data_IF_951205483872
#
_entry.id   IF_951205483872
#
_cell.length_a   1.000
_cell.length_b   1.000
_cell.length_c   1.000
_cell.angle_alpha   90.00
_cell.angle_beta   90.00
_cell.angle_gamma   90.00
#
_symmetry.space_group_name_H-M   'P 1'
#
loop_
_entity.id
_entity.type
_entity.pdbx_description
1 polymer ?
#
# COMPACT_ATOMS: atom_id res chain seq x y z
N UNK A 1 -6.99 7.85 9.01
CA UNK A 1 -6.71 9.48 9.60
C UNK A 1 -5.54 10.11 9.91
N UNK A 2 -5.76 10.13 11.38
CA UNK A 2 -4.61 10.08 12.11
C UNK A 2 -3.49 9.92 11.51
N UNK A 3 -2.94 8.74 10.40
CA UNK A 3 -2.03 8.84 10.20
C UNK A 3 -1.39 9.44 8.58
N UNK A 4 -2.48 10.16 8.04
CA UNK A 4 -2.18 11.08 6.95
C UNK A 4 -1.47 10.30 5.68
N UNK A 5 -2.22 9.30 5.25
CA UNK A 5 -2.21 8.91 4.07
C UNK A 5 -3.33 9.52 3.15
N UNK A 6 -2.59 9.76 2.27
CA UNK A 6 -3.31 10.64 1.22
C UNK A 6 -3.93 10.09 0.17
N UNK A 7 -3.91 8.37 0.27
CA UNK A 7 -4.58 7.85 -0.51
C UNK A 7 -4.76 6.35 -0.41
N UNK A 8 -4.93 5.05 -0.57
CA UNK A 8 -5.64 3.83 -0.79
C UNK A 8 -5.91 3.50 -1.86
N UNK A 9 -4.66 2.90 -2.42
CA UNK A 9 -4.95 1.95 -3.83
C UNK A 9 -5.33 0.16 -3.58
N UNK A 10 -6.80 -0.19 -4.07
CA UNK A 10 -6.48 -1.72 -4.15
C UNK A 10 -6.38 -2.16 -5.46
N UNK A 11 -5.33 -3.39 -5.32
CA UNK A 11 -4.99 -3.93 -6.64
C UNK A 11 -5.06 -5.61 -6.39
N UNK A 12 -5.12 -5.89 -7.21
CA UNK A 12 -5.32 -7.69 -6.78
C UNK A 12 -3.88 -8.66 -7.42
N UNK A 13 -3.28 -9.26 -6.73
CA UNK A 13 -2.32 -9.94 -7.22
C UNK A 13 -2.69 -11.34 -7.16
N UNK A 14 -1.74 -12.69 -8.17
CA UNK A 14 -2.24 -13.82 -8.11
C UNK A 14 -2.45 -14.36 -6.91
N UNK A 15 -2.34 -14.56 -5.52
CA UNK A 15 -2.80 -15.00 -4.25
C UNK A 15 -3.81 -14.04 -3.39
N UNK A 16 -4.30 -13.40 -4.62
CA UNK A 16 -5.42 -12.12 -3.57
C UNK A 16 -6.82 -13.72 -3.25
N UNK A 17 -7.60 -13.34 -2.37
CA UNK A 17 -8.34 -13.94 -1.73
C UNK A 17 -9.76 -12.69 -1.86
N UNK A 18 -10.15 -13.40 -3.32
CA UNK A 18 -11.30 -12.54 -4.33
C UNK A 18 -11.27 -11.46 -4.77
N UNK A 19 -11.68 -10.70 -5.27
CA UNK A 19 -11.26 -9.47 -6.38
C UNK A 19 -11.86 -8.40 -6.03
N UNK A 20 -10.66 -7.66 -6.02
CA UNK A 20 -11.56 -5.70 -5.39
C UNK A 20 -12.65 -5.22 -6.18
N UNK A 21 -13.48 -4.47 -5.61
CA UNK A 21 -14.67 -4.01 -6.35
C UNK A 21 -14.37 -3.29 -7.18
N UNK A 22 -15.15 -3.10 -8.07
CA UNK A 22 -14.91 -2.06 -9.79
C UNK A 22 -15.20 -1.19 -9.18
N UNK A 23 -15.48 -0.56 -8.12
CA UNK A 23 -15.44 0.86 -7.93
C UNK A 23 -15.18 0.81 -6.27
N UNK A 24 -14.95 1.71 -6.36
CA UNK A 24 -14.74 2.59 -4.30
C UNK A 24 -16.34 2.19 -3.70
N UNK A 25 -16.28 1.76 -2.50
CA UNK A 25 -17.91 1.53 -1.92
C UNK A 25 -18.22 2.81 -1.35
N UNK A 26 -19.22 3.26 -1.24
CA UNK A 26 -19.93 4.28 -0.79
C UNK A 26 -20.21 4.12 0.14
N UNK A 27 -20.17 2.66 1.20
CA UNK A 27 -20.15 3.12 2.46
C UNK A 27 -18.23 3.45 2.99
N UNK A 28 -17.61 3.13 2.91
CA UNK A 28 -16.04 3.31 2.53
C UNK A 28 -16.27 5.40 2.74
N UNK A 29 -17.08 5.65 1.57
CA UNK A 29 -16.38 7.28 1.75
C UNK A 29 -17.31 7.85 3.28
N UNK A 30 -18.58 7.28 3.56
CA UNK A 30 -19.34 7.66 4.58
C UNK A 30 -18.06 7.14 6.14
N UNK A 31 -17.45 5.85 5.97
CA UNK A 31 -16.52 5.76 7.29
C UNK A 31 -15.21 6.82 7.20
N UNK A 32 -15.24 7.57 6.32
CA UNK A 32 -13.93 8.29 6.03
C UNK A 32 -14.38 9.40 6.59
N UNK A 33 -15.62 9.90 5.90
CA UNK A 33 -16.09 11.04 6.40
C UNK A 33 -16.46 11.46 7.95
N UNK A 34 -16.70 10.05 9.02
CA UNK A 34 -17.03 9.98 10.12
C UNK A 34 -15.46 9.95 10.92
N UNK A 35 -14.54 9.11 10.56
CA UNK A 35 -13.12 9.00 10.95
C UNK A 35 -12.21 10.90 10.34
N UNK A 36 -12.39 11.68 9.66
CA UNK A 36 -12.28 12.92 9.50
C UNK A 36 -12.67 13.65 10.61
N UNK A 37 -13.80 14.02 10.32
CA UNK A 37 -14.76 14.31 11.71
C UNK A 37 -14.40 14.25 12.92
N UNK A 38 -13.72 13.28 13.60
CA UNK A 38 -13.53 12.75 14.69
C UNK A 38 -11.73 13.03 14.75
N UNK A 39 -11.15 12.93 14.39
CA UNK A 39 -9.59 13.69 14.22
C UNK A 39 -9.41 14.84 13.44
N UNK A 40 -10.38 15.50 13.41
CA UNK A 40 -10.20 17.37 12.90
C UNK A 40 -9.64 17.31 11.69
N UNK A 41 -9.49 16.43 10.63
CA UNK A 41 -9.33 16.26 9.44
C UNK A 41 -10.02 16.99 8.31
N UNK A 42 -9.69 17.87 7.33
CA UNK A 42 -11.21 18.21 6.60
C UNK A 42 -10.79 17.40 5.01
N UNK A 43 -9.38 16.99 5.03
CA UNK A 43 -9.05 16.05 3.78
C UNK A 43 -9.21 14.41 3.83
N UNK A 44 -10.00 13.80 2.79
CA UNK A 44 -10.65 12.31 2.63
C UNK A 44 -9.40 11.97 2.21
N UNK A 45 -8.55 10.66 1.98
CA UNK A 45 -7.81 10.12 1.31
C UNK A 45 -8.37 9.88 -0.14
N UNK A 46 -8.25 9.59 -0.96
CA UNK A 46 -8.37 9.53 -2.60
C UNK A 46 -8.27 7.75 -2.23
N UNK A 47 -9.16 7.01 -2.80
CA UNK A 47 -9.80 5.62 -2.61
C UNK A 47 -9.41 4.95 -4.72
N UNK A 48 -8.58 4.61 -4.37
CA UNK A 48 -8.22 3.91 -6.14
C UNK A 48 -8.63 2.35 -6.14
N UNK A 49 -9.06 1.65 -7.38
CA UNK A 49 -9.28 0.44 -7.64
C UNK A 49 -8.79 0.13 -8.98
N UNK A 50 -7.47 -0.29 -8.54
CA UNK A 50 -6.41 -0.63 -10.00
C UNK A 50 -6.61 -2.02 -10.49
N UNK A 51 -7.04 -1.88 -11.75
CA UNK A 51 -7.21 -3.39 -12.69
C UNK A 51 -5.78 -3.61 -13.62
N UNK A 52 -5.43 -4.59 -13.73
CA UNK A 52 -4.11 -5.29 -14.70
C UNK A 52 -3.70 -5.74 -13.89
N UNK A 53 -3.51 -6.36 -12.56
CA UNK A 53 -2.79 -6.48 -11.16
C UNK A 53 -1.78 -5.96 -11.23
N UNK A 54 -0.54 -6.82 -11.84
CA UNK A 54 0.96 -6.19 -11.59
C UNK A 54 1.48 -4.88 -12.61
N UNK A 55 1.02 -5.31 -14.01
CA UNK A 55 0.99 -4.11 -14.92
C UNK A 55 0.24 -2.96 -14.70
N UNK A 56 -0.95 -2.88 -14.10
CA UNK A 56 -1.50 -1.84 -13.72
C UNK A 56 -0.94 -1.29 -12.18
N UNK A 57 -0.87 -1.89 -11.49
CA UNK A 57 0.15 -1.16 -10.77
C UNK A 57 1.37 -0.34 -10.84
N UNK A 58 1.94 -1.08 -12.00
CA UNK A 58 3.68 -0.33 -12.70
C UNK A 58 3.13 0.95 -13.06
N UNK A 59 1.92 1.05 -14.05
CA UNK A 59 1.69 2.00 -14.61
C UNK A 59 0.96 3.65 -13.40
N UNK A 60 0.33 2.57 -12.56
CA UNK A 60 -0.52 3.81 -11.78
C UNK A 60 1.54 3.89 -10.77
N UNK A 61 1.99 3.04 -10.42
CA UNK A 61 3.23 3.38 -9.67
C UNK A 61 3.91 4.61 -10.29
N UNK A 62 3.81 5.12 -11.50
CA UNK A 62 4.60 6.26 -12.33
C UNK A 62 4.52 8.18 -11.76
N UNK A 63 3.39 7.74 -11.38
CA UNK A 63 2.62 9.02 -10.64
C UNK A 63 3.53 9.45 -9.35
N UNK A 64 4.04 8.34 -8.67
CA UNK A 64 5.43 8.80 -7.14
C UNK A 64 6.91 8.38 -7.39
N UNK A 65 7.20 9.39 -6.58
CA UNK A 65 8.61 9.61 -6.67
C UNK A 65 9.01 8.23 -6.49
N UNK A 66 8.50 7.34 -5.24
CA UNK A 66 9.17 6.65 -4.75
C UNK A 66 8.44 5.47 -4.10
N UNK A 67 9.02 4.49 -4.48
CA UNK A 67 7.92 2.77 -4.71
C UNK A 67 8.54 2.32 -3.48
N UNK A 68 8.05 1.50 -2.96
CA UNK A 68 8.40 0.27 -2.00
C UNK A 68 7.48 -0.66 -2.33
N UNK A 69 8.49 -1.85 -2.02
CA UNK A 69 7.42 -3.37 -1.72
C UNK A 69 7.76 -4.27 -0.66
N UNK A 70 6.58 -3.66 0.00
CA UNK A 70 6.90 -4.74 1.41
C UNK A 70 6.30 -6.19 0.83
N UNK A 71 7.67 -7.03 1.44
CA UNK A 71 7.56 -7.87 1.25
C UNK A 71 8.24 -9.28 2.08
N UNK A 72 7.55 -10.55 2.32
CA UNK A 72 8.25 -11.00 3.59
C UNK A 72 9.61 -11.55 3.24
N UNK A 73 9.53 -11.65 1.82
CA UNK A 73 11.06 -12.20 1.63
C UNK A 73 12.37 -11.10 1.54
N UNK A 74 11.93 -9.74 1.76
CA UNK A 74 12.53 -8.77 2.55
C UNK A 74 13.46 -9.12 3.45
N UNK A 75 15.21 -8.61 3.19
CA UNK A 75 15.98 -8.75 4.25
C UNK A 75 15.24 -8.01 5.39
N UNK A 76 15.78 -8.48 6.84
CA UNK A 76 14.96 -7.57 7.80
C UNK A 76 15.62 -6.18 8.47
N UNK A 77 16.86 -6.20 7.40
CA UNK A 77 17.57 -4.57 7.51
C UNK A 77 16.92 -3.67 6.29
N UNK A 78 15.89 -4.07 5.74
CA UNK A 78 15.35 -3.25 4.99
C UNK A 78 14.57 -2.46 5.29
N UNK A 79 14.22 -2.20 6.84
CA UNK A 79 13.02 -1.46 7.26
C UNK A 79 13.31 0.09 6.92
N UNK A 80 12.30 0.61 6.19
CA UNK A 80 12.64 2.31 6.18
C UNK A 80 12.64 2.73 6.74
N UNK A 81 13.21 4.58 6.84
CA UNK A 81 13.04 4.93 7.66
C UNK A 81 12.14 5.95 7.47
N UNK A 82 11.06 6.82 8.54
CA UNK A 82 10.88 7.80 8.47
C UNK A 82 10.79 8.89 7.28
N UNK A 83 12.07 9.32 7.36
CA UNK A 83 12.28 10.20 5.93
C UNK A 83 12.23 9.80 4.69
N UNK A 84 11.83 8.42 4.88
CA UNK A 84 12.27 7.92 3.44
C UNK A 84 10.36 7.75 2.95
N UNK A 85 9.79 7.27 3.94
CA UNK A 85 8.45 7.16 3.67
C UNK A 85 7.48 8.88 4.08
N UNK A 86 8.07 9.94 4.91
CA UNK A 86 7.76 10.85 5.01
C UNK A 86 7.71 12.09 4.33
N UNK A 87 8.33 12.45 3.01
CA UNK A 87 8.21 13.04 2.06
C UNK A 87 8.43 12.77 0.46
N UNK A 88 7.72 13.33 -0.04
CA UNK A 88 7.42 13.56 -1.49
C UNK A 88 6.11 12.60 -1.40
N UNK A 89 5.99 12.29 -3.08
CA UNK A 89 5.12 11.47 -3.27
C UNK A 89 5.29 9.67 -3.10
N UNK A 90 5.05 8.91 -2.26
CA UNK A 90 5.68 7.75 -2.46
C UNK A 90 4.26 6.61 -1.73
N UNK A 91 4.69 5.23 -2.49
CA UNK A 91 3.73 4.48 -2.79
C UNK A 91 4.48 3.25 -1.92
N UNK A 92 3.55 2.77 -1.14
CA UNK A 92 3.50 1.61 -0.04
C UNK A 92 2.88 0.42 -0.39
N UNK A 93 3.06 -0.70 -1.11
CA UNK A 93 2.90 -1.70 -1.89
C UNK A 93 2.92 -2.86 -0.92
N UNK A 94 1.76 -3.19 -0.55
CA UNK A 94 1.55 -4.89 0.20
C UNK A 94 0.64 -6.04 -0.21
N UNK A 95 1.41 -6.77 -0.44
CA UNK A 95 1.10 -8.18 -1.02
C UNK A 95 -0.33 -8.57 -0.36
N UNK A 96 -1.13 -9.72 -0.81
CA UNK A 96 -2.28 -10.30 0.00
C UNK A 96 -1.33 -11.13 1.10
N UNK A 97 -2.48 -11.78 1.81
CA UNK A 97 -2.21 -12.81 3.16
C UNK A 97 -1.23 -14.16 2.33
N UNK A 98 -1.54 -14.33 0.98
CA UNK A 98 -1.23 -15.45 0.81
C UNK A 98 0.89 -15.29 0.10
N UNK A 99 0.87 -13.91 0.23
CA UNK A 99 2.65 -13.49 -0.41
C UNK A 99 1.76 -13.20 -1.88
N UNK A 100 3.34 -12.54 -2.82
CA UNK A 100 3.00 -12.24 -3.53
C UNK A 100 3.93 -13.61 -4.76
N UNK A 101 3.75 -13.82 -5.66
CA UNK A 101 4.06 -14.56 -6.31
C UNK A 101 5.43 -14.56 -6.81
N UNK A 102 6.82 -14.95 -6.78
CA UNK A 102 8.16 -14.73 -7.22
C UNK A 102 8.51 -13.92 -8.33
N UNK A 103 7.48 -14.34 -9.20
CA UNK A 103 7.19 -13.73 -10.36
C UNK A 103 7.08 -11.95 -10.16
N UNK A 104 5.72 -12.23 -9.74
CA UNK A 104 4.97 -10.71 -9.20
C UNK A 104 5.95 -9.41 -8.61
N UNK A 105 7.17 -10.06 -7.70
CA UNK A 105 7.15 -9.51 -6.75
C UNK A 105 8.86 -9.33 -8.03
N UNK A 106 9.72 -9.83 -9.09
CA UNK A 106 10.74 -9.71 -9.83
C UNK A 106 10.00 -8.62 -10.54
N UNK A 107 9.16 -8.52 -10.84
CA UNK A 107 8.64 -7.95 -11.90
C UNK A 107 8.22 -6.15 -11.33
N UNK A 108 8.27 -6.30 -10.21
CA UNK A 108 7.99 -5.16 -9.16
C UNK A 108 9.34 -4.32 -8.71
N UNK A 109 9.87 -4.98 -8.47
CA UNK A 109 11.64 -5.44 -8.15
C UNK A 109 12.29 -4.34 -9.69
N UNK A 110 12.02 -4.90 -10.62
CA UNK A 110 12.68 -4.63 -11.87
C UNK A 110 12.24 -3.16 -12.39
N UNK A 111 10.40 -3.08 -12.11
CA UNK A 111 10.24 -2.21 -12.54
C UNK A 111 10.70 -0.46 -11.50
N UNK A 112 11.45 -0.80 -10.23
CA UNK A 112 12.22 0.08 -9.73
C UNK A 112 11.71 0.12 -8.21
N UNK A 113 10.66 -0.62 -7.78
CA UNK A 113 10.43 -0.57 -6.69
C UNK A 113 11.37 -1.33 -5.59
N UNK A 114 11.41 -0.57 -4.47
CA UNK A 114 12.23 -0.82 -3.67
C UNK A 114 12.00 -1.61 -2.54
N UNK A 115 12.91 -3.19 -2.15
CA UNK A 115 11.87 -4.12 -1.11
C UNK A 115 12.19 -3.46 -0.16
N UNK A 116 11.32 -3.35 0.73
CA UNK A 116 11.23 -3.02 1.93
C UNK A 116 10.72 -4.53 3.37
N UNK A 117 11.00 -4.38 4.88
CA UNK A 117 10.32 -4.97 5.75
C UNK A 117 9.84 -4.49 6.14
N UNK A 118 9.08 -4.64 7.26
CA UNK A 118 8.41 -4.71 8.61
C UNK A 118 8.64 -5.35 9.72
N UNK A 119 9.69 -5.92 9.61
CA UNK A 119 10.45 -6.91 10.47
C UNK A 119 10.13 -8.38 10.48
N UNK A 120 10.70 -9.00 11.18
CA UNK A 120 11.23 -10.33 11.35
C UNK A 120 9.37 -11.36 11.28
N UNK A 121 8.07 -10.32 11.52
CA UNK A 121 7.30 -11.35 11.57
C UNK A 121 6.14 -10.94 10.42
N UNK A 122 5.37 -11.84 10.27
CA UNK A 122 4.86 -12.23 9.39
C UNK A 122 2.93 -11.51 10.11
N UNK A 123 3.17 -10.28 9.14
CA UNK A 123 1.78 -9.47 9.53
C UNK A 123 0.89 -9.64 8.57
N UNK A 124 -0.91 -9.67 9.22
CA UNK A 124 -2.10 -9.25 8.68
C UNK A 124 -1.73 -8.07 7.59
N UNK A 125 -2.21 -8.06 6.69
CA UNK A 125 -1.87 -6.31 5.68
C UNK A 125 -2.64 -5.35 6.71
N UNK A 126 -3.61 -5.90 7.05
CA UNK A 126 -4.84 -3.93 7.74
C UNK A 126 -3.05 -3.50 9.19
N UNK A 127 -2.60 -4.78 9.80
CA UNK A 127 -1.55 -4.61 10.61
C UNK A 127 -0.18 -4.16 9.86
N UNK A 128 0.43 -4.23 8.83
CA UNK A 128 1.43 -4.07 7.83
C UNK A 128 0.97 -2.57 7.28
N UNK A 129 -0.24 -2.02 6.64
CA UNK A 129 -1.04 -1.02 6.26
C UNK A 129 -0.71 0.09 7.64
N UNK A 130 -1.25 -0.02 8.70
CA UNK A 130 -1.34 0.81 9.93
C UNK A 130 0.06 1.28 10.01
N UNK A 131 1.29 0.09 10.34
CA UNK A 131 2.60 0.28 10.40
C UNK A 131 3.19 1.24 9.17
N UNK A 132 3.05 0.90 7.93
CA UNK A 132 3.54 1.95 7.05
C UNK A 132 3.31 3.31 7.34
N UNK A 133 1.95 3.02 7.58
CA UNK A 133 1.25 4.61 7.65
C UNK A 133 1.95 5.40 9.06
N UNK A 134 2.07 4.51 10.06
CA UNK A 134 3.15 5.34 11.22
C UNK A 134 4.16 5.50 11.28
N UNK A 135 5.35 5.00 10.21
CA UNK A 135 6.38 5.21 9.76
C UNK A 135 6.36 6.64 9.26
N UNK A 136 5.05 7.08 8.39
CA UNK A 136 5.43 7.96 7.49
C UNK A 136 4.81 9.20 8.25
#
# INVERSE_FOLDING_TARGET
>A
MELRALGLAFWRAARSQGDPPVAPKETWTEKMIQAAKQCGNSRLPEVHVLTGGVPGLIEFARTFERCYLFWENAEASLIPRPEDLGRGRVLAVLGPEGGLEPEEAARLLEAGFKPASLGDSILRWETAALLCMGLA
#
